data_IF_371380839236
#
_entry.id   IF_371380839236
#
_cell.length_a   1.000
_cell.length_b   1.000
_cell.length_c   1.000
_cell.angle_alpha   90.00
_cell.angle_beta   90.00
_cell.angle_gamma   90.00
#
_symmetry.space_group_name_H-M   'P 1'
#
loop_
_entity.id
_entity.type
_entity.pdbx_description
1 polymer ?
#
# COMPACT_ATOMS: atom_id res chain seq x y z
N UNK A 1 11.52 56.02 17.99
CA UNK A 1 12.81 55.23 17.54
C UNK A 1 12.76 53.82 18.19
N UNK A 2 12.20 53.30 17.64
CA UNK A 2 12.54 51.31 18.05
C UNK A 2 12.23 50.41 16.67
N UNK A 3 13.07 49.95 16.23
CA UNK A 3 12.82 49.19 15.24
C UNK A 3 12.37 47.27 15.69
N UNK A 4 11.29 46.78 14.85
CA UNK A 4 10.90 45.93 14.43
C UNK A 4 11.95 44.36 14.91
N UNK A 5 12.06 43.95 15.41
CA UNK A 5 12.28 41.97 15.71
C UNK A 5 11.94 41.11 15.11
N UNK A 6 11.42 40.92 13.55
CA UNK A 6 11.14 39.98 12.92
C UNK A 6 11.73 38.97 13.34
N UNK A 7 11.43 38.08 13.98
CA UNK A 7 11.86 36.55 14.29
C UNK A 7 11.99 35.03 13.15
N UNK A 8 13.42 35.24 12.20
CA UNK A 8 13.48 34.41 11.50
C UNK A 8 13.28 33.21 11.68
N UNK A 9 12.38 32.09 11.45
CA UNK A 9 12.64 30.82 11.65
C UNK A 9 13.41 30.23 10.80
N UNK A 10 14.63 30.00 10.92
CA UNK A 10 15.96 29.26 10.12
C UNK A 10 15.04 27.53 9.85
N UNK A 11 14.18 27.90 8.20
CA UNK A 11 14.26 26.00 7.86
C UNK A 11 15.68 25.44 7.67
N UNK A 12 15.75 24.61 8.68
CA UNK A 12 16.70 23.27 8.72
C UNK A 12 16.68 22.75 7.33
N UNK A 13 17.45 22.83 6.39
CA UNK A 13 17.66 22.26 5.28
C UNK A 13 18.24 20.52 6.33
N UNK A 14 17.39 19.83 6.46
CA UNK A 14 18.25 18.23 6.86
C UNK A 14 18.22 17.84 5.53
N UNK A 15 19.75 17.45 5.44
CA UNK A 15 20.57 16.65 4.60
C UNK A 15 20.02 15.24 4.60
N UNK A 16 19.75 14.28 3.80
CA UNK A 16 19.02 13.24 3.65
C UNK A 16 20.66 12.68 3.90
N UNK A 17 20.19 11.87 4.95
CA UNK A 17 21.22 10.16 4.92
C UNK A 17 21.40 9.55 4.40
N UNK A 18 23.02 9.42 4.15
CA UNK A 18 23.04 8.02 2.58
C UNK A 18 22.41 6.94 3.28
N UNK A 19 22.03 6.14 1.65
CA UNK A 19 21.52 5.36 1.82
C UNK A 19 21.65 4.25 2.25
N UNK A 20 21.35 3.41 3.02
CA UNK A 20 21.65 2.17 4.18
C UNK A 20 22.50 1.21 2.94
N UNK A 21 23.33 0.82 3.37
CA UNK A 21 24.54 -0.02 2.28
C UNK A 21 23.84 -1.24 2.05
N UNK A 22 23.21 -1.70 3.11
CA UNK A 22 22.21 -3.21 3.21
C UNK A 22 21.43 -2.92 2.37
N UNK A 23 20.54 -1.83 2.40
CA UNK A 23 19.25 -1.43 1.61
C UNK A 23 19.86 -1.69 0.05
N UNK A 24 20.82 -0.61 -0.19
CA UNK A 24 21.28 -0.78 -1.42
C UNK A 24 21.64 -1.81 -2.25
N UNK A 25 22.13 -3.02 -1.67
CA UNK A 25 22.71 -4.50 -1.68
C UNK A 25 21.41 -5.03 -2.14
N UNK A 26 20.72 -5.27 -1.48
CA UNK A 26 19.34 -5.99 -1.42
C UNK A 26 18.51 -5.39 -2.91
N UNK A 27 18.17 -4.20 -2.99
CA UNK A 27 17.85 -3.39 -3.95
C UNK A 27 18.60 -3.80 -5.55
N UNK A 28 20.00 -3.87 -5.34
CA UNK A 28 20.62 -4.41 -6.14
C UNK A 28 20.54 -5.78 -6.59
N UNK A 29 20.10 -6.94 -6.28
CA UNK A 29 19.69 -8.04 -5.75
C UNK A 29 18.40 -8.43 -6.23
N UNK A 30 17.24 -7.65 -5.83
CA UNK A 30 16.09 -7.62 -6.75
C UNK A 30 15.92 -7.52 -7.98
N UNK A 31 16.85 -5.68 -8.12
CA UNK A 31 16.87 -5.66 -9.47
C UNK A 31 17.18 -6.93 -9.87
N UNK A 32 18.49 -7.25 -10.07
CA UNK A 32 18.88 -8.78 -10.63
C UNK A 32 18.16 -9.80 -11.00
N UNK A 33 17.36 -10.40 -9.60
CA UNK A 33 16.36 -11.51 -9.93
C UNK A 33 15.02 -11.12 -10.91
N UNK A 34 14.66 -9.98 -10.46
CA UNK A 34 13.77 -9.07 -11.70
C UNK A 34 13.95 -9.09 -13.18
N UNK A 35 15.47 -9.06 -13.65
CA UNK A 35 15.64 -8.76 -14.92
C UNK A 35 16.08 -10.49 -15.77
N UNK A 36 16.32 -11.63 -14.92
CA UNK A 36 16.15 -13.02 -14.38
C UNK A 36 14.56 -13.68 -14.83
N UNK A 37 13.93 -12.58 -13.96
CA UNK A 37 12.58 -13.45 -14.33
C UNK A 37 11.52 -12.60 -15.17
N UNK A 38 11.76 -11.21 -15.94
CA UNK A 38 11.24 -10.84 -16.77
C UNK A 38 10.86 -11.48 -17.73
N UNK A 39 11.48 -12.17 -18.41
CA UNK A 39 10.96 -13.16 -19.76
C UNK A 39 10.12 -14.45 -19.64
N UNK A 40 9.67 -15.12 -18.06
CA UNK A 40 8.94 -16.31 -17.41
C UNK A 40 7.73 -14.99 -17.67
N UNK A 41 7.93 -14.02 -17.04
CA UNK A 41 6.56 -13.27 -16.63
C UNK A 41 6.10 -12.92 -17.95
N UNK A 42 6.38 -12.31 -18.82
CA UNK A 42 6.27 -12.12 -19.94
C UNK A 42 5.66 -13.36 -21.38
N UNK A 43 6.10 -14.25 -20.58
CA UNK A 43 5.71 -15.56 -21.40
C UNK A 43 4.69 -16.22 -20.82
N UNK A 44 4.54 -16.16 -19.23
CA UNK A 44 3.23 -16.61 -18.84
C UNK A 44 1.89 -15.62 -18.95
N UNK A 45 2.61 -14.42 -19.55
CA UNK A 45 1.13 -13.56 -19.77
C UNK A 45 0.81 -13.83 -21.36
N UNK A 46 1.42 -14.10 -22.07
CA UNK A 46 0.91 -14.80 -23.50
C UNK A 46 0.71 -15.88 -23.51
N UNK A 47 0.76 -16.99 -22.81
CA UNK A 47 -0.10 -18.50 -22.89
C UNK A 47 -0.89 -18.81 -22.30
N UNK A 48 -1.31 -17.86 -21.70
CA UNK A 48 -2.74 -17.99 -21.18
C UNK A 48 -3.63 -17.83 -21.94
N UNK A 49 -4.76 -19.24 -22.81
CA UNK A 49 -5.69 -18.99 -23.79
C UNK A 49 -6.48 -18.13 -22.62
N UNK A 50 -7.49 -17.08 -23.34
CA UNK A 50 -8.50 -16.48 -22.32
C UNK A 50 -9.01 -17.51 -21.91
N UNK A 51 -9.38 -17.46 -20.46
CA UNK A 51 -10.51 -17.90 -19.79
C UNK A 51 -11.64 -16.74 -20.03
N UNK A 52 -12.40 -17.26 -21.25
CA UNK A 52 -13.65 -16.80 -21.45
C UNK A 52 -14.59 -16.64 -20.61
N UNK A 53 -14.90 -15.83 -19.53
CA UNK A 53 -16.17 -15.18 -18.67
C UNK A 53 -15.34 -14.58 -18.03
N UNK A 54 -15.11 -13.55 -17.86
CA UNK A 54 -14.72 -12.04 -17.19
C UNK A 54 -15.13 -11.34 -17.98
N UNK A 55 -16.66 -10.82 -16.90
CA UNK A 55 -17.25 -9.72 -16.75
C UNK A 55 -16.62 -9.07 -17.47
N UNK A 56 -16.90 -7.70 -18.24
CA UNK A 56 -16.17 -6.53 -18.60
C UNK A 56 -16.18 -5.60 -17.62
N UNK A 57 -14.98 -5.27 -17.40
CA UNK A 57 -14.46 -4.28 -16.29
C UNK A 57 -15.73 -3.22 -16.00
N UNK A 58 -16.38 -2.86 -14.60
CA UNK A 58 -17.47 -1.83 -14.19
C UNK A 58 -16.77 -0.85 -14.89
N UNK A 59 -17.55 -0.04 -15.45
CA UNK A 59 -17.50 1.77 -16.04
C UNK A 59 -17.22 2.59 -14.63
N UNK A 60 -15.90 3.30 -15.18
CA UNK A 60 -15.98 4.39 -13.95
C UNK A 60 -16.99 5.37 -13.98
N UNK A 61 -17.41 6.17 -13.14
CA UNK A 61 -18.06 6.99 -12.62
C UNK A 61 -17.61 7.95 -13.51
N UNK A 62 -18.78 8.83 -14.05
CA UNK A 62 -18.45 10.25 -14.53
C UNK A 62 -17.84 11.73 -13.43
N UNK A 63 -16.89 11.32 -12.94
CA UNK A 63 -15.90 12.39 -12.65
C UNK A 63 -14.75 12.91 -13.98
N UNK A 64 -14.39 14.55 -13.27
CA UNK A 64 -13.28 15.07 -13.86
C UNK A 64 -11.97 14.00 -13.58
N UNK A 65 -10.98 13.67 -14.16
CA UNK A 65 -9.75 13.23 -14.17
C UNK A 65 -9.13 13.73 -13.26
N UNK A 66 -8.30 13.05 -12.52
CA UNK A 66 -7.28 13.54 -11.04
C UNK A 66 -6.38 14.32 -11.94
N UNK A 67 -5.60 15.32 -11.05
CA UNK A 67 -4.40 15.77 -11.37
C UNK A 67 -3.46 14.85 -11.60
N UNK A 68 -2.64 15.33 -12.59
CA UNK A 68 -1.37 14.63 -13.06
C UNK A 68 -0.33 14.28 -11.79
N UNK A 69 -0.46 15.49 -10.93
CA UNK A 69 0.76 15.57 -9.68
C UNK A 69 -0.19 14.43 -9.42
N UNK A 70 -0.97 13.94 -8.91
CA UNK A 70 -1.72 13.02 -7.79
C UNK A 70 -1.65 11.45 -9.08
N UNK A 71 -1.57 11.65 -10.15
CA UNK A 71 -1.11 10.08 -10.65
C UNK A 71 0.12 10.00 -10.87
N UNK A 72 1.47 10.70 -10.45
CA UNK A 72 2.92 10.03 -10.63
C UNK A 72 2.99 9.73 -9.31
N UNK A 73 3.79 8.65 -9.22
CA UNK A 73 4.40 8.01 -8.04
C UNK A 73 5.13 8.94 -7.13
N UNK A 74 5.20 8.61 -6.06
CA UNK A 74 5.41 9.08 -5.34
C UNK A 74 5.85 8.28 -3.96
N UNK A 75 6.89 8.70 -3.14
CA UNK A 75 6.92 8.16 -1.90
C UNK A 75 7.51 9.26 -0.84
N UNK A 76 6.89 9.18 0.31
CA UNK A 76 6.71 9.80 1.65
C UNK A 76 7.28 9.08 2.98
N UNK A 77 7.68 9.40 3.45
CA UNK A 77 8.70 9.43 4.86
C UNK A 77 7.93 9.56 6.50
N UNK A 78 7.76 9.20 7.23
CA UNK A 78 6.89 8.99 8.35
C UNK A 78 7.55 8.96 9.42
N UNK A 79 7.37 9.62 10.91
CA UNK A 79 8.07 8.93 12.00
C UNK A 79 7.66 7.95 12.16
N UNK A 80 8.08 6.54 12.53
CA UNK A 80 7.38 5.78 12.71
C UNK A 80 7.54 5.36 14.49
N UNK A 81 8.07 6.49 15.28
CA UNK A 81 7.50 6.41 16.71
C UNK A 81 6.02 7.63 17.10
N UNK A 82 6.04 8.14 16.56
CA UNK A 82 4.93 9.05 15.98
C UNK A 82 3.73 8.33 15.90
N UNK A 83 3.96 7.29 14.80
CA UNK A 83 3.06 6.38 14.22
C UNK A 83 3.25 4.69 14.23
N UNK A 84 3.28 4.46 15.34
CA UNK A 84 3.47 3.41 15.57
C UNK A 84 2.26 2.05 14.62
N UNK A 85 2.42 1.79 13.19
CA UNK A 85 1.48 0.90 12.60
C UNK A 85 2.02 -0.19 12.66
N UNK A 86 3.57 -0.61 12.57
CA UNK A 86 4.17 -1.70 12.76
C UNK A 86 3.55 -2.78 14.40
N UNK A 87 3.63 -1.83 15.37
CA UNK A 87 3.52 -2.32 16.93
C UNK A 87 1.62 -2.61 17.14
N UNK A 88 1.13 -1.92 16.70
CA UNK A 88 -0.18 -2.00 16.10
C UNK A 88 -0.80 -2.98 15.68
N UNK A 89 0.09 -3.70 14.49
CA UNK A 89 -0.30 -4.60 13.63
C UNK A 89 -0.02 -6.08 14.30
N UNK A 90 1.36 -6.00 15.40
CA UNK A 90 2.13 -7.16 15.64
C UNK A 90 0.69 -7.08 17.04
N UNK A 91 0.28 -5.81 17.73
CA UNK A 91 -0.91 -6.37 18.96
C UNK A 91 -1.97 -6.80 18.26
N UNK A 92 -2.28 -6.59 17.32
CA UNK A 92 -3.84 -7.12 16.19
C UNK A 92 -3.23 -8.61 16.05
N UNK A 93 -2.23 -8.96 15.57
CA UNK A 93 -2.38 -10.25 15.36
C UNK A 93 -2.24 -10.97 16.04
N UNK A 94 -1.46 -11.19 17.42
CA UNK A 94 -0.74 -11.87 18.40
C UNK A 94 -2.58 -11.95 19.32
N UNK A 95 -3.53 -11.63 18.80
CA UNK A 95 -4.46 -12.24 19.32
C UNK A 95 -5.21 -13.68 18.69
N UNK A 96 -5.69 -14.46 19.47
CA UNK A 96 -5.88 -15.75 19.19
C UNK A 96 -6.87 -15.72 18.30
N UNK A 97 -6.95 -16.00 17.14
CA UNK A 97 -8.02 -16.19 15.92
C UNK A 97 -7.26 -17.41 14.70
N UNK A 98 -8.57 -17.75 15.11
CA UNK A 98 -8.75 -19.34 13.89
C UNK A 98 -8.80 -18.87 12.21
N UNK A 99 -7.78 -19.65 12.00
CA UNK A 99 -7.70 -19.13 10.34
C UNK A 99 -6.59 -18.23 9.66
N UNK A 100 -6.38 -17.34 10.75
CA UNK A 100 -5.42 -16.25 10.55
C UNK A 100 -3.91 -16.62 10.83
N UNK A 101 -3.27 -17.21 11.97
CA UNK A 101 -1.96 -17.45 11.73
C UNK A 101 -1.96 -17.26 13.39
N UNK A 102 -0.58 -17.45 13.74
CA UNK A 102 -0.29 -16.65 14.95
C UNK A 102 1.61 -16.79 15.26
N UNK A 103 1.96 -15.75 16.39
CA UNK A 103 3.52 -16.10 16.28
C UNK A 103 3.87 -17.64 17.27
N UNK A 104 5.11 -17.74 16.75
CA UNK A 104 5.64 -18.71 17.78
C UNK A 104 6.04 -18.62 18.45
N UNK A 105 5.78 -19.50 19.89
CA UNK A 105 6.45 -19.85 21.21
C UNK A 105 7.77 -19.22 21.40
N UNK A 106 8.96 -19.61 20.60
CA UNK A 106 9.85 -19.32 20.71
C UNK A 106 10.48 -18.01 19.91
N UNK A 107 9.95 -16.73 19.92
CA UNK A 107 10.71 -15.63 19.30
C UNK A 107 11.92 -15.60 19.76
N UNK A 108 12.76 -15.32 18.92
CA UNK A 108 13.99 -15.26 18.65
C UNK A 108 14.71 -14.09 19.65
N UNK A 109 13.96 -12.96 20.02
CA UNK A 109 14.19 -12.15 20.50
C UNK A 109 13.18 -11.38 21.54
N UNK A 110 12.63 -12.37 22.31
CA UNK A 110 11.97 -12.25 23.47
C UNK A 110 10.35 -11.46 23.15
N UNK A 111 10.15 -10.41 21.88
CA UNK A 111 9.07 -9.84 21.32
C UNK A 111 8.58 -10.48 19.88
N UNK A 112 7.28 -10.55 19.86
CA UNK A 112 6.65 -11.29 18.89
C UNK A 112 6.83 -9.79 17.40
N UNK A 113 7.93 -10.20 16.41
CA UNK A 113 8.00 -9.69 15.58
C UNK A 113 6.86 -10.06 13.95
N UNK A 114 6.91 -9.40 13.21
CA UNK A 114 5.92 -9.46 12.11
C UNK A 114 6.15 -10.49 10.99
N UNK A 115 7.48 -10.20 10.59
CA UNK A 115 8.68 -10.96 9.93
C UNK A 115 8.51 -12.56 10.72
N UNK A 116 8.33 -12.94 11.50
CA UNK A 116 8.04 -14.09 12.68
C UNK A 116 6.38 -15.13 12.72
N UNK A 117 5.52 -13.62 11.99
CA UNK A 117 4.18 -14.34 12.02
C UNK A 117 4.23 -15.67 11.06
N UNK A 118 3.38 -16.34 11.84
CA UNK A 118 3.55 -17.76 10.86
C UNK A 118 1.97 -17.65 10.32
N UNK A 119 1.65 -17.34 9.23
CA UNK A 119 0.08 -17.71 8.50
C UNK A 119 -0.61 -19.01 9.05
N UNK A 120 -1.78 -19.20 9.32
CA UNK A 120 -2.62 -20.17 9.00
C UNK A 120 -3.24 -20.34 8.01
N UNK A 121 -3.04 -21.44 6.90
CA UNK A 121 -3.88 -21.22 6.01
C UNK A 121 -3.34 -20.10 5.18
N UNK A 122 -4.07 -20.80 4.11
CA UNK A 122 -3.81 -19.58 2.29
C UNK A 122 -4.69 -18.02 2.69
N UNK A 123 -4.04 -17.68 3.84
CA UNK A 123 -4.72 -16.02 3.97
C UNK A 123 -3.94 -15.12 3.08
N UNK A 124 -3.08 -15.54 2.15
CA UNK A 124 -2.89 -14.63 0.82
C UNK A 124 -3.70 -14.35 0.07
N UNK A 125 -4.32 -15.37 -0.70
CA UNK A 125 -5.64 -16.14 -1.89
C UNK A 125 -6.45 -16.31 -1.30
N UNK A 126 -6.69 -16.45 -0.08
CA UNK A 126 -8.06 -16.94 0.07
C UNK A 126 -9.21 -15.96 0.25
N UNK A 127 -10.32 -15.84 -0.49
CA UNK A 127 -10.73 -14.32 -0.04
C UNK A 127 -11.47 -14.62 1.08
N UNK A 128 -12.17 -15.96 1.47
CA UNK A 128 -12.61 -15.62 2.84
C UNK A 128 -11.83 -15.51 3.97
N UNK A 129 -10.54 -16.15 4.12
CA UNK A 129 -10.20 -15.29 4.83
C UNK A 129 -9.10 -14.00 4.89
N UNK A 130 -9.67 -13.35 3.74
CA UNK A 130 -8.25 -12.08 3.71
C UNK A 130 -9.91 -11.32 4.45
N UNK A 131 -11.27 -11.49 3.77
CA UNK A 131 -12.16 -10.62 4.45
C UNK A 131 -12.42 -11.34 5.70
N UNK A 132 -12.01 -12.13 6.49
CA UNK A 132 -11.92 -12.41 7.82
C UNK A 132 -10.83 -11.62 8.30
N UNK A 133 -9.42 -11.39 8.44
CA UNK A 133 -8.91 -10.25 8.41
C UNK A 133 -8.98 -9.21 8.34
N UNK A 134 -9.70 -8.43 7.10
CA UNK A 134 -10.22 -7.24 7.10
C UNK A 134 -11.27 -7.14 8.36
N UNK A 135 -12.19 -7.38 8.62
CA UNK A 135 -13.29 -7.71 9.59
C UNK A 135 -12.54 -7.37 11.03
N UNK A 136 -11.12 -7.90 11.28
CA UNK A 136 -10.68 -8.18 12.29
C UNK A 136 -9.71 -6.80 12.50
N UNK A 137 -9.73 -6.34 11.34
CA UNK A 137 -8.91 -4.79 11.34
C UNK A 137 -9.69 -3.84 11.57
N UNK A 138 -11.05 -4.30 10.61
CA UNK A 138 -12.23 -3.20 11.32
C UNK A 138 -12.93 -2.86 12.40
N UNK A 139 -12.36 -3.64 13.34
CA UNK A 139 -12.69 -3.71 14.98
C UNK A 139 -11.39 -3.50 15.75
N UNK A 140 -10.21 -3.20 15.35
CA UNK A 140 -9.26 -3.42 15.99
C UNK A 140 -8.93 -1.73 16.52
N UNK A 141 -9.53 -1.18 17.41
CA UNK A 141 -9.42 0.33 17.68
C UNK A 141 -8.01 0.68 17.92
N UNK A 142 -7.26 0.17 18.51
CA UNK A 142 -5.73 0.85 18.61
C UNK A 142 -4.70 0.86 17.26
N UNK A 143 -5.62 -0.42 16.45
CA UNK A 143 -4.56 -0.04 15.21
C UNK A 143 -5.10 1.12 14.41
N UNK A 144 -6.80 1.07 14.26
CA UNK A 144 -7.46 2.05 13.44
C UNK A 144 -6.86 3.35 13.92
N UNK A 145 -6.94 3.64 15.60
CA UNK A 145 -6.42 5.13 15.66
C UNK A 145 -4.97 5.23 15.23
N UNK A 146 -4.01 4.39 15.14
CA UNK A 146 -2.85 4.51 14.65
C UNK A 146 -2.69 5.25 12.55
N UNK A 147 -3.68 3.74 12.02
CA UNK A 147 -4.02 4.64 10.34
C UNK A 147 -4.36 5.47 10.99
N UNK A 148 -5.72 6.19 11.19
CA UNK A 148 -5.93 7.31 11.20
C UNK A 148 -5.24 8.51 11.47
N UNK A 149 -4.79 8.40 12.69
CA UNK A 149 -3.36 9.40 12.97
C UNK A 149 -2.04 9.58 11.74
N UNK A 150 -1.47 8.19 11.54
CA UNK A 150 -1.05 8.59 10.15
C UNK A 150 -1.52 9.13 8.65
N UNK A 151 -2.82 8.71 8.43
CA UNK A 151 -3.69 9.41 7.22
C UNK A 151 -3.89 11.15 7.31
N UNK A 152 -4.32 11.19 8.58
CA UNK A 152 -4.22 12.63 8.89
C UNK A 152 -3.18 13.66 9.32
N UNK A 153 -2.02 13.20 9.77
CA UNK A 153 -1.17 13.78 10.05
C UNK A 153 0.14 13.76 9.04
N UNK A 154 0.08 12.88 7.99
CA UNK A 154 0.99 12.46 6.90
C UNK A 154 0.38 12.58 5.67
N UNK A 155 -0.62 11.15 5.82
CA UNK A 155 -1.11 11.42 4.14
C UNK A 155 -1.98 12.87 3.24
N UNK A 156 -2.67 13.00 4.37
CA UNK A 156 -3.19 14.54 3.57
C UNK A 156 -2.49 15.51 3.41
N UNK A 157 -1.57 15.71 4.24
CA UNK A 157 -0.46 16.47 4.54
C UNK A 157 -0.05 17.08 2.98
N UNK A 158 0.51 15.35 2.39
CA UNK A 158 1.42 15.06 1.40
C UNK A 158 0.57 15.46 0.15
N UNK A 159 -0.56 15.16 0.35
CA UNK A 159 -1.81 15.05 -1.01
C UNK A 159 -2.15 16.42 -1.13
N UNK A 160 -2.54 17.66 0.32
CA UNK A 160 -2.69 19.11 0.25
C UNK A 160 -1.62 19.41 -0.99
N UNK A 161 -0.08 19.18 -0.20
CA UNK A 161 1.26 19.83 -0.79
C UNK A 161 1.68 19.48 -2.61
N UNK A 162 0.59 18.03 -2.76
CA UNK A 162 0.68 18.15 -4.18
C UNK A 162 -0.06 18.17 -5.41
N UNK A 163 -1.30 19.03 -4.65
CA UNK A 163 -2.01 20.24 -5.57
C UNK A 163 -1.78 21.13 -5.23
N UNK A 164 -0.90 21.36 -4.22
CA UNK A 164 -0.64 23.53 -4.34
C UNK A 164 0.08 23.64 -5.56
N UNK A 165 -0.29 24.47 -6.30
CA UNK A 165 -0.27 24.82 -7.70
C UNK A 165 -0.78 23.75 -8.71
N UNK A 166 -1.88 23.12 -8.65
CA UNK A 166 -2.60 22.46 -9.41
C UNK A 166 -3.49 23.76 -9.97
N UNK A 167 -4.47 23.63 -11.22
CA UNK A 167 -5.45 24.84 -11.28
C UNK A 167 -7.00 23.72 -10.74
N UNK A 168 -6.77 23.68 -9.47
CA UNK A 168 -7.91 23.26 -8.42
C UNK A 168 -8.61 24.75 -7.58
N UNK A 169 -10.10 24.73 -8.18
CA UNK A 169 -10.99 25.28 -7.68
C UNK A 169 -11.19 25.13 -6.12
N UNK A 170 -10.84 25.94 -4.78
CA UNK A 170 -11.26 25.53 -3.84
C UNK A 170 -10.55 24.63 -2.69
N UNK A 171 -10.86 24.04 -1.17
CA UNK A 171 -10.16 23.13 -0.48
C UNK A 171 -10.53 21.98 -0.91
N UNK A 172 -9.32 20.99 -1.14
CA UNK A 172 -9.42 19.39 -1.83
C UNK A 172 -10.09 18.88 -0.55
N UNK A 173 -11.49 17.68 -1.06
CA UNK A 173 -12.08 17.23 0.09
C UNK A 173 -11.73 16.16 -0.33
N UNK A 174 -11.09 15.06 0.95
CA UNK A 174 -10.47 14.04 1.04
C UNK A 174 -11.66 12.96 1.60
N UNK A 175 -11.60 11.62 1.21
CA UNK A 175 -12.24 10.57 1.77
C UNK A 175 -11.16 9.18 1.50
N UNK A 176 -10.91 8.70 2.73
CA UNK A 176 -10.15 7.51 2.78
C UNK A 176 -10.82 6.39 3.65
N UNK A 177 -10.00 5.08 2.35
CA UNK A 177 -10.73 3.96 2.80
C UNK A 177 -10.75 3.12 4.37
N UNK A 178 -11.94 2.66 4.79
CA UNK A 178 -11.93 2.70 6.27
C UNK A 178 -12.54 1.25 6.05
N UNK A 179 -11.75 0.24 7.07
CA UNK A 179 -10.93 0.34 7.47
C UNK A 179 -9.43 -0.17 6.53
N UNK A 180 -8.31 0.08 6.47
CA UNK A 180 -6.81 -0.04 5.45
C UNK A 180 -7.00 -1.72 5.30
N UNK A 181 -6.68 -1.71 4.21
CA UNK A 181 -6.65 -3.18 4.18
C UNK A 181 -5.09 -3.95 4.60
N UNK A 182 -5.01 -4.28 5.75
CA UNK A 182 -4.14 -5.03 6.07
C UNK A 182 -3.78 -6.31 5.18
N UNK A 183 -2.22 -6.65 4.37
CA UNK A 183 -1.90 -7.84 3.65
C UNK A 183 -1.15 -8.54 4.32
N UNK A 184 -0.69 -10.08 4.72
CA UNK A 184 0.08 -11.15 4.85
C UNK A 184 0.69 -12.10 3.96
N UNK A 185 1.85 -12.14 3.52
CA UNK A 185 2.18 -12.80 2.54
C UNK A 185 2.80 -14.00 3.30
N UNK A 186 2.49 -15.29 3.45
CA UNK A 186 3.75 -16.46 4.21
C UNK A 186 5.01 -16.28 2.88
N UNK A 187 5.90 -16.58 3.92
CA UNK A 187 7.38 -16.82 3.42
C UNK A 187 7.99 -18.36 3.43
N UNK A 188 8.87 -18.92 3.13
CA UNK A 188 9.09 -19.64 1.95
C UNK A 188 7.21 -19.85 1.19
N UNK A 189 7.02 -19.06 0.06
CA UNK A 189 5.71 -19.60 -0.57
C UNK A 189 6.65 -19.09 -2.75
N UNK A 190 5.90 -19.97 -3.15
CA UNK A 190 5.33 -19.62 -4.52
C UNK A 190 4.61 -18.85 -5.08
N UNK A 191 3.30 -18.57 -3.90
CA UNK A 191 1.87 -17.84 -4.39
C UNK A 191 2.25 -16.10 -4.48
N UNK A 192 1.86 -15.83 -5.62
CA UNK A 192 2.50 -14.51 -5.82
C UNK A 192 0.68 -13.71 -6.06
N UNK A 193 0.53 -12.43 -5.59
CA UNK A 193 -0.59 -11.60 -6.15
C UNK A 193 -0.58 -11.76 -7.19
N UNK A 194 -1.90 -11.41 -8.13
CA UNK A 194 -2.52 -11.27 -9.24
C UNK A 194 -2.29 -10.42 -10.09
N UNK A 195 -1.33 -9.79 -11.55
CA UNK A 195 -1.44 -8.88 -11.83
C UNK A 195 -2.76 -8.44 -11.84
N UNK A 196 -3.06 -6.86 -11.86
CA UNK A 196 -4.48 -6.41 -11.77
C UNK A 196 -4.12 -4.98 -11.61
N UNK A 197 -5.36 -3.62 -12.38
CA UNK A 197 -5.58 -2.77 -11.69
C UNK A 197 -6.96 -2.23 -10.81
N UNK A 198 -6.98 -1.67 -10.19
CA UNK A 198 -7.71 -1.92 -9.07
C UNK A 198 -9.42 -1.92 -9.64
N UNK A 199 -9.32 -1.02 -10.76
CA UNK A 199 -10.63 -0.95 -11.71
C UNK A 199 -11.29 -2.45 -11.78
N UNK A 200 -10.48 -2.83 -12.01
CA UNK A 200 -10.95 -4.58 -12.32
C UNK A 200 -11.44 -4.93 -11.02
N UNK A 201 -11.30 -4.40 -10.12
CA UNK A 201 -12.51 -4.79 -8.62
C UNK A 201 -13.22 -3.65 -8.19
N UNK A 202 -13.60 -2.72 -9.34
CA UNK A 202 -14.42 -1.33 -8.99
C UNK A 202 -14.06 -0.50 -8.32
N UNK A 203 -12.78 0.41 -8.26
CA UNK A 203 -12.42 1.45 -7.80
C UNK A 203 -12.63 2.05 -8.80
N UNK A 204 -12.50 3.85 -8.60
CA UNK A 204 -12.60 4.60 -8.95
C UNK A 204 -11.42 5.76 -9.77
N UNK A 205 -10.89 6.41 -10.64
CA UNK A 205 -9.97 6.91 -11.37
C UNK A 205 -9.47 8.14 -10.46
N UNK A 206 -10.76 8.60 -9.51
CA UNK A 206 -10.39 9.69 -8.60
C UNK A 206 -9.31 8.97 -6.85
N UNK A 207 -9.07 7.94 -6.94
CA UNK A 207 -8.00 7.39 -5.98
C UNK A 207 -6.66 7.24 -6.42
N UNK A 208 -6.20 7.69 -5.27
CA UNK A 208 -4.85 7.53 -5.17
C UNK A 208 -4.84 6.27 -3.96
N UNK A 209 -3.62 5.33 -4.76
CA UNK A 209 -3.17 4.02 -4.00
C UNK A 209 -1.80 4.52 -2.80
N UNK A 210 -2.03 4.04 -1.81
CA UNK A 210 -0.96 4.37 -0.85
C UNK A 210 -0.62 2.31 -0.34
N UNK A 211 0.99 2.48 -0.20
CA UNK A 211 0.61 0.84 -0.21
C UNK A 211 2.18 1.11 1.01
N UNK A 212 2.27 0.69 2.19
CA UNK A 212 3.21 1.15 3.02
C UNK A 212 3.79 -0.41 3.43
N UNK A 213 4.86 -1.05 3.48
CA UNK A 213 5.39 -2.01 4.13
C UNK A 213 5.64 -1.90 5.59
N UNK A 214 4.64 -3.13 6.41
CA UNK A 214 5.23 -3.14 7.79
C UNK A 214 6.61 -4.08 8.20
N UNK A 215 7.17 -4.81 7.46
CA UNK A 215 8.32 -5.54 7.66
C UNK A 215 9.20 -5.40 6.78
N UNK A 216 10.54 -5.53 6.92
CA UNK A 216 11.47 -5.02 6.67
C UNK A 216 11.49 -6.15 4.97
N UNK A 217 12.03 -5.03 3.93
CA UNK A 217 12.64 -5.41 2.64
C UNK A 217 13.60 -6.26 2.61
N UNK A 218 14.46 -6.07 3.39
CA UNK A 218 15.92 -6.90 3.78
C UNK A 218 15.60 -8.17 3.82
N UNK A 219 14.99 -8.59 5.36
CA UNK A 219 14.54 -10.05 5.31
C UNK A 219 13.67 -10.59 4.30
N UNK A 220 12.57 -9.96 3.93
CA UNK A 220 11.46 -10.82 2.93
C UNK A 220 11.42 -10.92 1.89
N UNK A 221 12.74 -9.65 1.11
CA UNK A 221 13.03 -9.95 -0.47
C UNK A 221 11.74 -10.21 -1.57
N UNK A 222 10.99 -8.86 -0.70
CA UNK A 222 9.67 -9.40 -1.63
C UNK A 222 9.11 -8.15 -1.75
N UNK A 223 8.45 -7.61 -2.34
CA UNK A 223 7.52 -6.14 -2.28
C UNK A 223 6.34 -5.88 -3.57
N UNK A 224 5.45 -4.82 -3.68
CA UNK A 224 4.79 -4.63 -4.85
C UNK A 224 5.58 -3.82 -5.92
N UNK A 225 5.11 -4.55 -7.05
CA UNK A 225 5.58 -4.25 -7.76
C UNK A 225 4.71 -3.29 -8.88
N UNK A 226 4.65 -2.19 -9.52
CA UNK A 226 3.83 -1.48 -10.08
C UNK A 226 4.04 -0.91 -11.55
N UNK A 227 3.38 -0.45 -12.26
CA UNK A 227 3.85 -0.04 -13.53
C UNK A 227 3.72 1.43 -13.45
N UNK A 228 4.79 2.13 -14.40
CA UNK A 228 4.78 3.68 -14.11
C UNK A 228 3.95 4.87 -14.67
N UNK A 229 3.31 3.75 -15.52
CA UNK A 229 1.99 4.30 -15.73
C UNK A 229 0.96 3.89 -16.96
N UNK A 230 -0.44 3.45 -16.61
CA UNK A 230 -1.54 2.82 -17.22
C UNK A 230 -1.29 1.99 -18.62
N UNK A 231 -1.01 0.98 -18.52
CA UNK A 231 -0.40 0.34 -19.97
C UNK A 231 0.57 -0.29 -20.43
N UNK A 232 1.76 0.45 -19.75
CA UNK A 232 3.19 0.24 -20.16
C UNK A 232 4.17 -1.01 -19.89
N UNK A 233 2.74 -1.92 -19.20
CA UNK A 233 4.04 -3.09 -18.49
C UNK A 233 5.22 -2.78 -18.09
N UNK A 234 5.97 -2.02 -17.97
CA UNK A 234 7.07 -1.98 -17.33
C UNK A 234 7.32 -1.58 -16.21
N UNK A 235 6.94 -2.84 -15.33
CA UNK A 235 6.58 -3.30 -13.57
C UNK A 235 8.08 -2.99 -12.71
N UNK A 236 8.01 -2.06 -11.84
CA UNK A 236 9.45 -1.93 -11.32
C UNK A 236 8.69 -1.78 -9.17
N UNK A 237 9.84 -2.76 -8.64
CA UNK A 237 9.48 -2.79 -7.42
C UNK A 237 9.26 -1.48 -6.63
N UNK A 238 8.65 -1.45 -5.91
CA UNK A 238 8.39 -0.54 -4.32
C UNK A 238 9.39 -0.79 -3.68
N UNK A 239 10.86 -0.05 -3.70
CA UNK A 239 11.94 -0.64 -2.83
C UNK A 239 11.98 0.67 -1.37
N UNK A 240 10.83 0.08 -0.56
CA UNK A 240 10.34 0.49 0.71
C UNK A 240 10.68 0.02 1.97
N UNK A 241 11.04 0.65 3.59
CA UNK A 241 10.94 0.00 4.50
C UNK A 241 10.01 0.23 5.47
N UNK A 242 9.67 -0.02 6.36
CA UNK A 242 9.06 0.65 7.34
C UNK A 242 9.34 1.53 8.02
N UNK A 243 8.56 2.97 7.46
CA UNK A 243 8.91 4.53 7.79
C UNK A 243 8.55 5.60 6.69
N UNK A 244 8.25 4.28 5.44
CA UNK A 244 8.18 4.92 4.30
C UNK A 244 6.40 4.41 3.60
N UNK A 245 6.07 5.30 3.28
CA UNK A 245 5.08 4.67 1.87
C UNK A 245 4.97 4.93 0.64
N UNK A 246 4.34 4.12 -0.08
CA UNK A 246 4.43 5.03 -1.87
C UNK A 246 2.90 5.63 -2.26
N UNK A 247 2.83 6.23 -2.95
CA UNK A 247 1.57 6.87 -3.89
C UNK A 247 1.74 6.60 -4.92
N UNK A 248 0.81 5.76 -5.87
CA UNK A 248 0.69 5.72 -6.98
C UNK A 248 -0.89 5.49 -7.35
N UNK A 249 -1.00 5.58 -8.70
CA UNK A 249 -2.29 5.68 -9.67
C UNK A 249 -3.22 4.33 -9.58
N UNK A 250 -3.43 3.55 -8.97
CA UNK A 250 -3.52 1.99 -8.50
C UNK A 250 -4.86 1.69 -9.37
N UNK A 251 -5.56 2.52 -9.43
CA UNK A 251 -6.85 2.40 -10.43
C UNK A 251 -6.75 1.89 -11.53
N UNK A 252 -5.45 3.02 -12.22
CA UNK A 252 -5.35 2.45 -13.57
C UNK A 252 -4.16 1.70 -13.94
N UNK A 253 -2.98 2.47 -12.89
CA UNK A 253 -1.79 0.92 -13.15
C UNK A 253 -1.54 -0.05 -12.79
N UNK A 254 -1.13 -0.96 -13.52
CA UNK A 254 -1.09 -2.45 -12.92
C UNK A 254 -0.43 -2.59 -11.82
N UNK A 255 -0.28 -3.62 -10.71
CA UNK A 255 0.16 -3.95 -10.13
C UNK A 255 0.24 -5.43 -9.86
N UNK A 256 1.17 -5.85 -9.14
CA UNK A 256 1.33 -7.31 -8.62
C UNK A 256 2.45 -7.48 -7.02
N UNK A 257 2.26 -8.21 -6.64
CA UNK A 257 2.76 -8.75 -5.55
C UNK A 257 3.50 -9.96 -6.03
N UNK A 258 5.05 -10.10 -6.70
CA UNK A 258 5.81 -11.83 -6.57
C UNK A 258 5.66 -12.66 -5.52
N UNK A 259 6.33 -13.53 -5.75
CA UNK A 259 6.65 -14.41 -4.70
C UNK A 259 7.40 -14.33 -3.41
N UNK A 260 7.18 -14.86 -2.49
CA UNK A 260 8.12 -14.70 -1.18
C UNK A 260 8.89 -15.75 -1.46
N UNK A 261 10.39 -15.36 -1.39
CA UNK A 261 11.29 -16.95 -1.61
C UNK A 261 11.77 -17.10 -0.01
N UNK A 262 11.59 -15.74 1.24
CA UNK A 262 12.68 -16.08 2.02
C UNK A 262 11.57 -16.96 3.88
N UNK A 263 12.33 -17.11 4.63
CA UNK A 263 10.83 -18.15 5.29
C UNK A 263 10.52 -16.42 6.01
N UNK A 264 10.44 -15.74 6.18
CA UNK A 264 9.56 -14.08 7.17
C UNK A 264 8.53 -13.99 5.86
N UNK A 265 7.60 -13.83 6.76
CA UNK A 265 6.39 -13.46 6.47
C UNK A 265 6.25 -11.69 5.97
N UNK A 266 5.44 -11.45 4.76
CA UNK A 266 5.72 -9.96 3.97
C UNK A 266 4.64 -9.71 4.79
N UNK A 267 4.27 -8.44 5.65
CA UNK A 267 3.08 -7.34 6.52
C UNK A 267 3.05 -6.49 5.69
N UNK A 268 2.17 -5.91 4.97
CA UNK A 268 1.69 -4.84 4.35
C UNK A 268 0.58 -3.93 4.97
N UNK A 269 0.26 -2.52 4.75
CA UNK A 269 -0.92 -2.01 4.64
C UNK A 269 -1.03 -1.34 3.22
N UNK A 270 -2.29 -1.66 2.54
CA UNK A 270 -2.91 -0.74 1.33
C UNK A 270 -4.24 -0.31 1.65
N UNK A 271 -4.47 0.86 1.05
CA UNK A 271 -5.42 1.72 1.16
C UNK A 271 -5.28 2.86 0.55
N UNK A 272 -6.85 3.73 0.08
CA UNK A 272 -7.04 4.72 -1.05
C UNK A 272 -7.60 6.02 -0.50
N UNK A 273 -7.38 6.63 -1.12
CA UNK A 273 -7.56 8.21 -0.71
C UNK A 273 -8.03 8.72 -1.78
N UNK A 274 -9.71 8.67 -2.07
CA UNK A 274 -10.17 9.75 -3.05
C UNK A 274 -10.10 11.11 -2.52
N UNK A 275 -10.12 11.67 -3.62
CA UNK A 275 -9.89 13.48 -3.89
C UNK A 275 -11.09 13.95 -4.85
N UNK A 276 -11.88 14.40 -3.74
CA UNK A 276 -13.40 15.79 -4.88
C UNK A 276 -12.40 16.80 -5.49
N UNK A 277 -13.41 17.01 -6.66
CA UNK A 277 -14.44 16.71 -7.05
C UNK A 277 -13.84 15.06 -8.19
N UNK A 278 -12.87 14.51 -8.22
CA UNK A 278 -12.73 13.40 -9.03
C UNK A 278 -13.22 12.11 -8.66
N UNK A 279 -13.73 12.48 -7.28
CA UNK A 279 -13.68 11.00 -6.68
C UNK A 279 -15.63 11.23 -5.79
N UNK A 280 -16.48 10.05 -6.44
CA UNK A 280 -17.43 9.96 -5.87
C UNK A 280 -17.55 9.10 -4.63
N UNK A 281 -17.98 9.26 -3.75
CA UNK A 281 -18.04 8.62 -2.12
C UNK A 281 -19.63 6.99 -2.20
N UNK A 282 -20.91 8.08 -3.44
CA UNK A 282 -21.52 7.14 -3.77
C UNK A 282 -21.70 6.35 -4.68
N UNK A 283 -20.76 6.50 -5.40
CA UNK A 283 -20.74 5.37 -6.59
C UNK A 283 -20.24 4.19 -6.56
N UNK A 284 -20.93 3.27 -7.10
CA UNK A 284 -20.98 1.71 -7.11
C UNK A 284 -20.76 0.95 -8.28
N UNK A 285 -19.55 0.11 -8.45
CA UNK A 285 -19.89 -0.72 -9.51
C UNK A 285 -20.41 -1.97 -9.56
N UNK A 286 -21.02 -2.04 -10.95
CA UNK A 286 -22.20 -2.96 -10.53
C UNK A 286 -21.65 -4.42 -10.59
N UNK A 287 -22.50 -5.13 -9.88
CA UNK A 287 -21.92 -6.87 -9.95
C UNK A 287 -20.74 -7.01 -9.13
N UNK A 288 -19.75 -5.89 -8.31
CA UNK A 288 -19.14 -5.81 -7.02
C UNK A 288 -19.30 -6.04 -5.88
N UNK A 289 -18.94 -7.04 -4.89
CA UNK A 289 -19.99 -7.42 -3.58
C UNK A 289 -19.36 -6.90 -2.43
N UNK A 290 -18.00 -6.75 -2.84
CA UNK A 290 -17.05 -6.29 -1.85
C UNK A 290 -16.36 -4.95 -2.10
N UNK A 291 -17.36 -4.11 -1.39
CA UNK A 291 -17.06 -2.25 -1.03
C UNK A 291 -16.29 -2.01 -0.26
N UNK A 292 -15.19 -1.22 -0.14
CA UNK A 292 -14.41 -0.37 0.65
C UNK A 292 -15.41 0.38 1.93
N UNK A 293 -14.90 0.33 2.98
CA UNK A 293 -15.92 1.63 3.39
C UNK A 293 -15.14 2.75 3.20
N UNK A 294 -15.27 4.13 3.22
CA UNK A 294 -15.07 5.66 3.43
C UNK A 294 -15.25 6.42 4.61
N UNK A 295 -14.32 7.06 5.53
CA UNK A 295 -14.24 7.91 6.25
C UNK A 295 -13.94 9.48 5.37
N UNK A 296 -14.94 10.63 5.57
CA UNK A 296 -14.56 11.92 5.28
C UNK A 296 -13.22 11.85 5.99
N UNK A 297 -12.65 13.00 5.46
CA UNK A 297 -11.75 13.52 6.80
C UNK A 297 -11.64 14.73 7.13
#
# INVERSE_FOLDING_TARGET
MLFDELSTQRIVRVRPEPPDVALALVQRELSRANAAAAPEAAAAASTAAPLSSALPAPALPDCPALPACLKTEASLRFDTRAHDLRGAAVRLLAKPRRGIGSFPAASRSGAPELEDFAPHGDVFRRFKVQQALYREVGKDAPFLAAYERLVRDVILPHLRSRLEGAEEEGEPEFHYQFPPTLRVQPGPSHEHGPLHADKDYGHQAGEVNFWLPLTSLERTRTTLHVETSPGRGDFHPLLLDYGDAAAFHGCLCRHHAPANPTPFTRVSIDFRVGVSPHFDPGWRAEGVKALHGWRKA
#
